data_IF_937696556111
#
_entry.id   IF_937696556111
#
_cell.length_a   1.000
_cell.length_b   1.000
_cell.length_c   1.000
_cell.angle_alpha   90.00
_cell.angle_beta   90.00
_cell.angle_gamma   90.00
#
_symmetry.space_group_name_H-M   'P 1'
#
loop_
_entity.id
_entity.type
_entity.pdbx_description
1 polymer ?
#
# COMPACT_ATOMS: atom_id res chain seq x y z
N UNK A 1 -3.28 -2.02 4.83
CA UNK A 1 -3.65 -3.19 4.99
C UNK A 1 -3.58 -3.81 3.75
N UNK A 2 -3.52 -4.98 4.33
CA UNK A 2 -3.24 -5.99 3.44
C UNK A 2 -4.48 -7.14 2.59
N UNK A 3 -5.96 -7.00 3.40
CA UNK A 3 -7.46 -7.16 2.59
C UNK A 3 -7.79 -7.22 1.44
N UNK A 4 -7.97 -7.90 0.50
CA UNK A 4 -8.92 -7.67 -0.22
C UNK A 4 -9.80 -6.52 -0.67
N UNK A 5 -10.52 -5.81 0.10
CA UNK A 5 -10.65 -4.48 0.16
C UNK A 5 -10.18 -3.48 0.21
N UNK A 6 -8.63 -3.34 0.00
CA UNK A 6 -7.87 -2.53 0.09
C UNK A 6 -7.46 -2.51 -1.71
N UNK A 7 -7.27 -3.11 -2.07
CA UNK A 7 -6.41 -3.32 -3.33
C UNK A 7 -7.38 -4.00 -4.96
N UNK A 8 -8.76 -5.08 -4.14
CA UNK A 8 -9.19 -5.76 -5.21
C UNK A 8 -10.04 -5.36 -6.17
N UNK A 9 -10.52 -3.91 -6.03
CA UNK A 9 -11.07 -2.91 -7.33
C UNK A 9 -9.88 -2.43 -8.34
N UNK A 10 -8.32 -2.29 -8.09
CA UNK A 10 -7.75 -2.31 -8.78
C UNK A 10 -6.36 -3.07 -9.46
N UNK A 11 -6.01 -3.81 -8.64
CA UNK A 11 -5.27 -5.07 -8.66
C UNK A 11 -5.71 -6.24 -8.70
N UNK A 12 -6.99 -6.66 -8.67
CA UNK A 12 -7.70 -7.74 -8.72
C UNK A 12 -6.85 -8.58 -7.87
N UNK A 13 -7.05 -10.16 -8.09
CA UNK A 13 -5.85 -11.06 -7.22
C UNK A 13 -4.29 -10.63 -7.42
N UNK A 14 -4.17 -9.90 -8.09
CA UNK A 14 -2.02 -9.07 -8.06
C UNK A 14 -1.81 -8.16 -7.10
N UNK A 15 -1.82 -8.99 -5.42
CA UNK A 15 -1.33 -8.24 -4.40
C UNK A 15 0.18 -7.82 -4.50
N UNK A 16 1.17 -8.41 -5.21
CA UNK A 16 2.09 -8.56 -5.87
C UNK A 16 2.00 -6.92 -6.07
N UNK A 17 1.72 -6.20 -7.41
CA UNK A 17 1.36 -5.11 -7.90
C UNK A 17 0.98 -3.90 -6.90
N UNK A 18 -0.37 -4.45 -6.43
CA UNK A 18 -0.61 -3.62 -5.24
C UNK A 18 0.57 -3.22 -4.08
N UNK A 19 1.41 -4.25 -3.34
CA UNK A 19 2.54 -3.42 -2.36
C UNK A 19 4.06 -3.11 -3.28
N UNK A 20 4.12 -3.20 -4.58
CA UNK A 20 4.89 -1.85 -5.01
C UNK A 20 4.65 -0.81 -5.39
N UNK A 21 3.40 -0.80 -5.66
CA UNK A 21 2.74 0.43 -5.84
C UNK A 21 2.50 1.07 -4.54
N UNK A 22 1.99 1.06 -3.40
CA UNK A 22 1.74 1.26 -2.40
C UNK A 22 3.53 1.82 -1.24
N UNK A 23 4.93 1.29 -1.87
CA UNK A 23 6.11 1.84 -1.48
C UNK A 23 6.20 2.84 -2.46
N UNK A 24 5.70 3.20 -3.27
CA UNK A 24 5.84 5.05 -3.85
C UNK A 24 4.99 5.97 -3.11
N UNK A 25 4.18 5.72 -2.70
CA UNK A 25 2.95 6.00 -1.95
C UNK A 25 3.31 6.55 -0.21
N UNK A 26 3.90 5.87 0.34
CA UNK A 26 4.19 6.03 1.72
C UNK A 26 4.85 7.33 1.92
N UNK A 27 3.88 7.79 3.29
CA UNK A 27 4.65 9.45 3.52
C UNK A 27 5.73 8.93 4.80
N UNK A 28 6.91 8.99 4.38
CA UNK A 28 8.22 8.30 5.82
C UNK A 28 8.42 9.68 6.17
N UNK A 29 8.01 10.80 5.85
CA UNK A 29 8.14 12.08 6.76
C UNK A 29 7.05 12.02 8.51
N UNK A 30 5.66 11.76 7.96
CA UNK A 30 4.96 11.49 8.66
C UNK A 30 5.21 9.95 9.99
N UNK A 31 6.01 9.03 8.85
CA UNK A 31 6.57 8.09 9.93
C UNK A 31 7.37 8.14 10.79
N UNK A 32 8.17 9.52 10.49
CA UNK A 32 9.59 9.74 11.58
C UNK A 32 9.38 10.58 12.46
N UNK A 33 8.07 11.13 11.95
CA UNK A 33 7.53 11.96 13.32
C UNK A 33 6.74 11.08 14.54
N UNK A 34 6.56 9.63 14.46
CA UNK A 34 5.92 9.30 15.43
C UNK A 34 7.29 8.07 15.74
N UNK A 35 8.33 8.41 15.53
CA UNK A 35 9.22 7.25 16.12
C UNK A 35 9.79 8.22 17.44
#
# INVERSE_FOLDING_TARGET
>A
DVWEHAYYIDKLNRRPAYLESFWLIVDWEKVVERL
#
